data_IF_624668491073
#
_entry.id   IF_624668491073
#
_cell.length_a   1.000
_cell.length_b   1.000
_cell.length_c   1.000
_cell.angle_alpha   90.00
_cell.angle_beta   90.00
_cell.angle_gamma   90.00
#
_symmetry.space_group_name_H-M   'P 1'
#
loop_
_entity.id
_entity.type
_entity.pdbx_description
1 polymer ?
#
# COMPACT_ATOMS: atom_id res chain seq x y z
N UNK A 1 12.50 -13.11 -7.83
CA UNK A 1 12.90 -11.65 -7.43
C UNK A 1 14.39 -11.83 -6.78
N UNK A 2 14.90 -12.27 -5.81
CA UNK A 2 16.41 -12.51 -5.30
C UNK A 2 17.02 -12.57 -6.55
N UNK A 3 17.59 -13.50 -7.32
CA UNK A 3 18.46 -13.44 -8.67
C UNK A 3 18.28 -12.45 -9.45
N UNK A 4 17.08 -11.49 -9.87
CA UNK A 4 17.20 -10.34 -10.35
C UNK A 4 17.93 -9.15 -10.05
N UNK A 5 17.68 -9.33 -8.59
CA UNK A 5 18.15 -8.06 -7.40
C UNK A 5 19.86 -8.10 -7.53
N UNK A 6 20.15 -9.25 -7.52
CA UNK A 6 21.71 -9.72 -7.62
C UNK A 6 21.93 -9.51 -8.81
N UNK A 7 21.66 -9.61 -9.54
CA UNK A 7 21.96 -9.03 -11.06
C UNK A 7 22.31 -7.46 -11.18
N UNK A 8 21.24 -7.08 -10.65
CA UNK A 8 20.93 -5.17 -10.74
C UNK A 8 22.23 -5.25 -9.90
N UNK A 9 22.31 -5.29 -9.34
CA UNK A 9 23.11 -4.74 -7.79
C UNK A 9 24.77 -4.86 -8.78
N UNK A 10 24.92 -5.89 -9.28
CA UNK A 10 26.07 -6.24 -10.01
C UNK A 10 26.23 -5.12 -11.47
N UNK A 11 25.03 -4.97 -12.31
CA UNK A 11 25.28 -3.98 -13.31
C UNK A 11 25.03 -2.78 -13.35
N UNK A 12 24.51 -2.28 -11.58
CA UNK A 12 24.75 -0.76 -11.62
C UNK A 12 25.87 -0.95 -10.99
N UNK A 13 27.10 -1.55 -10.35
CA UNK A 13 28.14 -1.69 -9.91
C UNK A 13 27.84 -1.26 -8.19
N UNK A 14 26.66 -1.70 -7.93
CA UNK A 14 25.96 -0.95 -6.87
C UNK A 14 27.05 -1.59 -5.30
N UNK A 15 27.53 -2.69 -5.32
CA UNK A 15 28.82 -3.64 -4.21
C UNK A 15 29.53 -2.33 -3.97
N UNK A 16 29.89 -1.15 -4.90
CA UNK A 16 31.28 -0.31 -4.53
C UNK A 16 30.32 0.95 -3.99
N UNK A 17 28.96 1.24 -3.66
CA UNK A 17 28.32 1.64 -3.02
C UNK A 17 28.01 1.01 -1.52
N UNK A 18 28.41 -0.04 -1.44
CA UNK A 18 27.66 -1.30 -0.03
C UNK A 18 26.60 -1.35 -0.61
N UNK A 19 26.19 -1.36 -1.76
CA UNK A 19 24.43 -2.31 -1.68
C UNK A 19 24.90 -3.20 -2.01
N UNK A 20 24.52 -4.17 -0.67
CA UNK A 20 24.15 -5.78 -1.09
C UNK A 20 23.05 -6.12 -1.66
N UNK A 21 22.79 -7.30 -2.02
CA UNK A 21 21.63 -7.88 -3.01
C UNK A 21 20.64 -8.14 -1.77
N UNK A 22 21.21 -8.47 -0.68
CA UNK A 22 19.97 -8.94 0.36
C UNK A 22 19.38 -7.40 1.19
N UNK A 23 20.21 -6.62 1.37
CA UNK A 23 19.85 -5.20 1.96
C UNK A 23 19.21 -4.44 0.66
N UNK A 24 19.42 -4.30 -0.11
CA UNK A 24 19.04 -3.90 -1.32
C UNK A 24 17.21 -4.22 -1.67
N UNK A 25 16.87 -5.84 -1.79
CA UNK A 25 15.82 -6.60 -1.18
C UNK A 25 14.79 -6.26 -0.25
N UNK A 26 15.44 -6.47 0.79
CA UNK A 26 14.58 -5.91 2.03
C UNK A 26 14.26 -4.23 1.99
N UNK A 27 15.36 -3.57 1.28
CA UNK A 27 14.89 -2.15 1.43
C UNK A 27 13.70 -1.29 0.43
N UNK A 28 13.88 -2.52 -1.24
CA UNK A 28 12.67 -2.29 -1.95
C UNK A 28 11.76 -2.73 -1.26
N UNK A 29 11.39 -4.17 -0.59
CA UNK A 29 10.58 -4.46 0.08
C UNK A 29 9.63 -3.71 0.93
N UNK A 30 10.29 -3.06 1.81
CA UNK A 30 10.45 -1.95 2.36
C UNK A 30 9.48 -0.87 2.09
N UNK A 31 9.88 -0.25 1.22
CA UNK A 31 9.43 1.32 0.29
C UNK A 31 7.75 0.60 -0.69
N UNK A 32 8.21 -0.46 -0.75
CA UNK A 32 6.44 -0.80 -1.64
C UNK A 32 5.64 -1.23 -0.05
N UNK A 33 6.20 -1.33 0.72
CA UNK A 33 4.98 -1.64 1.94
C UNK A 33 4.83 -0.35 2.87
N UNK A 34 5.42 0.62 2.21
CA UNK A 34 5.11 2.13 2.52
C UNK A 34 4.25 2.83 1.26
N UNK A 35 3.87 2.13 0.29
CA UNK A 35 3.12 2.18 -0.72
C UNK A 35 4.01 3.24 -1.82
N UNK A 36 5.79 3.18 -1.29
CA UNK A 36 6.13 4.03 -2.31
C UNK A 36 7.00 3.29 -3.67
N UNK A 37 6.94 3.81 -4.99
CA UNK A 37 7.66 3.46 -6.10
C UNK A 37 9.20 4.35 -6.39
N UNK A 38 9.65 3.31 -7.50
CA UNK A 38 10.97 4.04 -7.42
C UNK A 38 10.74 5.35 -7.86
N UNK A 39 9.82 6.30 -8.29
CA UNK A 39 9.98 7.33 -8.68
C UNK A 39 9.25 8.27 -7.56
N UNK A 40 8.61 7.80 -6.88
CA UNK A 40 7.81 8.69 -5.69
C UNK A 40 9.24 8.78 -4.81
N UNK A 41 9.84 7.64 -4.73
CA UNK A 41 11.52 7.47 -3.89
C UNK A 41 12.01 8.73 -4.45
N UNK A 42 12.47 8.59 -5.38
CA UNK A 42 13.34 9.67 -6.28
C UNK A 42 12.87 11.30 -5.82
N UNK A 43 11.72 11.31 -5.60
CA UNK A 43 11.41 12.82 -5.36
C UNK A 43 11.82 13.41 -3.99
N UNK A 44 11.95 12.40 -3.10
CA UNK A 44 12.01 12.73 -1.59
C UNK A 44 13.32 12.36 -1.27
N UNK A 45 14.24 11.42 -1.86
CA UNK A 45 15.51 10.85 -1.67
C UNK A 45 17.15 12.02 -1.54
N UNK A 46 17.44 11.78 -0.65
CA UNK A 46 18.61 12.77 -1.02
C UNK A 46 19.68 12.47 -2.36
N UNK A 47 19.85 12.56 -3.43
CA UNK A 47 19.89 12.82 -4.58
C UNK A 47 21.52 13.32 -4.61
N UNK A 48 21.67 14.20 -3.65
CA UNK A 48 23.20 14.18 -3.63
C UNK A 48 24.48 12.73 -2.74
N UNK A 49 23.77 12.30 -2.79
CA UNK A 49 24.07 10.74 -2.14
C UNK A 49 24.97 10.11 -3.62
N UNK A 50 25.82 9.43 -3.60
CA UNK A 50 25.99 8.85 -4.92
C UNK A 50 25.10 7.08 -4.55
N UNK A 51 25.25 6.81 -3.52
CA UNK A 51 24.61 4.97 -2.67
C UNK A 51 23.34 5.25 -3.10
N UNK A 52 22.38 6.51 -2.81
CA UNK A 52 20.95 7.08 -3.12
C UNK A 52 20.50 7.13 -4.24
N UNK A 53 21.43 7.79 -5.55
CA UNK A 53 21.36 7.44 -6.77
C UNK A 53 21.56 6.07 -7.32
N UNK A 54 22.27 5.42 -7.23
CA UNK A 54 22.13 4.19 -7.54
C UNK A 54 21.22 3.46 -7.05
N UNK A 55 21.19 3.08 -5.87
CA UNK A 55 19.99 2.37 -5.43
C UNK A 55 18.18 2.73 -6.01
N UNK A 56 18.05 4.41 -6.04
CA UNK A 56 16.72 4.60 -7.10
C UNK A 56 17.34 4.03 -8.60
N UNK A 57 18.21 3.68 -9.13
CA UNK A 57 18.40 2.81 -10.22
C UNK A 57 18.14 1.74 -10.38
N UNK A 58 18.38 1.00 -9.15
CA UNK A 58 18.11 -0.17 -9.28
C UNK A 58 16.89 -0.29 -9.19
N UNK A 59 16.26 0.14 -8.11
CA UNK A 59 14.85 0.06 -7.89
C UNK A 59 13.95 0.24 -9.08
N UNK A 60 14.34 1.29 -9.78
CA UNK A 60 13.85 1.49 -11.37
C UNK A 60 13.41 0.32 -12.17
N UNK A 61 14.90 -0.28 -12.07
CA UNK A 61 15.12 -1.29 -13.29
C UNK A 61 14.79 -2.07 -12.99
N UNK A 62 14.80 -2.70 -11.42
CA UNK A 62 13.56 -3.44 -10.89
C UNK A 62 11.95 -4.08 -11.31
N UNK A 63 11.79 -2.89 -11.16
CA UNK A 63 10.30 -2.52 -11.55
C UNK A 63 10.17 -2.65 -12.77
N UNK A 64 10.72 -2.00 -13.82
CA UNK A 64 11.06 -2.27 -15.19
C UNK A 64 11.07 -3.97 -15.61
N UNK A 65 11.71 -4.62 -15.19
CA UNK A 65 12.39 -5.87 -15.00
C UNK A 65 11.04 -6.88 -14.82
N UNK A 66 10.00 -6.31 -13.84
CA UNK A 66 8.92 -7.10 -13.01
C UNK A 66 7.99 -7.11 -14.38
N UNK A 67 7.91 -5.70 -14.59
CA UNK A 67 6.51 -4.93 -16.13
C UNK A 67 6.86 -6.02 -16.97
N UNK A 68 8.07 -5.99 -17.39
CA UNK A 68 8.69 -6.62 -18.97
C UNK A 68 8.16 -7.80 -18.90
N UNK A 69 8.02 -8.72 -17.54
CA UNK A 69 8.21 -9.86 -17.76
C UNK A 69 6.73 -10.22 -17.63
N UNK A 70 5.60 -9.03 -16.78
CA UNK A 70 4.45 -9.68 -17.17
C UNK A 70 4.47 -9.68 -15.24
N UNK A 71 5.50 -9.90 -14.20
CA UNK A 71 5.46 -10.76 -13.20
C UNK A 71 4.97 -9.31 -11.86
N UNK A 72 4.57 -9.78 -11.40
CA UNK A 72 4.58 -9.48 -9.31
C UNK A 72 5.81 -10.11 -8.23
N UNK A 73 6.22 -9.11 -8.02
CA UNK A 73 6.87 -9.74 -6.13
C UNK A 73 5.18 -9.93 -5.54
N UNK A 74 5.67 -10.59 -4.13
CA UNK A 74 4.91 -10.48 -3.29
C UNK A 74 4.52 -9.08 -2.72
N UNK A 75 5.29 -8.26 -2.32
CA UNK A 75 5.25 -6.99 -2.60
C UNK A 75 4.04 -6.59 -3.18
N UNK A 76 4.34 -6.26 -4.26
CA UNK A 76 3.47 -5.91 -5.41
C UNK A 76 1.69 -6.74 -5.22
N UNK A 77 1.74 -7.87 -4.72
CA UNK A 77 0.18 -8.52 -4.77
C UNK A 77 -1.00 -7.45 -3.95
N UNK A 78 0.00 -7.01 -2.73
CA UNK A 78 -0.76 -5.81 -2.13
C UNK A 78 -1.07 -4.06 -2.96
N UNK A 79 0.36 -3.88 -2.66
CA UNK A 79 0.59 -2.00 -3.57
C UNK A 79 0.13 -2.01 -4.91
N UNK A 80 0.38 -2.91 -5.70
CA UNK A 80 -0.55 -2.48 -7.15
C UNK A 80 -1.97 -2.87 -7.03
N UNK A 81 -2.55 -4.01 -5.73
CA UNK A 81 -4.37 -3.79 -6.16
C UNK A 81 -4.29 -2.63 -5.01
N UNK A 82 -3.81 -1.73 -4.38
CA UNK A 82 -4.18 -0.67 -3.57
C UNK A 82 -3.93 0.45 -5.16
N UNK A 83 -2.96 0.96 -6.02
CA UNK A 83 -2.58 1.27 -7.05
C UNK A 83 -4.12 1.24 -8.06
N UNK A 84 -4.28 0.02 -7.78
CA UNK A 84 -5.60 0.41 -9.46
C UNK A 84 -6.66 0.13 -8.82
N UNK A 85 -7.41 0.07 -7.48
CA UNK A 85 -8.63 0.65 -6.61
C UNK A 85 -8.45 1.83 -6.87
N UNK A 86 -7.18 2.72 -6.31
CA UNK A 86 -6.74 4.59 -6.63
C UNK A 86 -7.62 4.79 -7.97
N UNK A 87 -6.69 4.04 -9.04
CA UNK A 87 -6.82 4.71 -10.26
C UNK A 87 -8.05 4.12 -10.93
N UNK A 88 -9.15 2.94 -10.47
CA UNK A 88 -9.77 2.20 -11.21
C UNK A 88 -10.94 2.60 -10.12
N UNK A 89 -11.54 3.53 -9.28
CA UNK A 89 -12.47 3.34 -8.66
C UNK A 89 -14.06 2.03 -9.02
N UNK A 90 -14.11 2.20 -10.38
CA UNK A 90 -15.20 1.19 -11.20
C UNK A 90 -14.78 0.07 -10.50
N UNK A 91 -13.54 -0.29 -10.66
CA UNK A 91 -12.91 -1.61 -10.28
C UNK A 91 -12.97 -2.18 -8.90
N UNK A 92 -12.57 -1.20 -7.67
CA UNK A 92 -12.62 -1.25 -6.17
C UNK A 92 -14.36 -1.46 -5.64
N UNK A 93 -15.03 -0.73 -6.60
CA UNK A 93 -16.41 -1.22 -5.85
C UNK A 93 -17.26 -2.51 -6.12
N UNK A 94 -16.66 -2.94 -7.21
CA UNK A 94 -17.20 -4.41 -7.73
C UNK A 94 -16.85 -4.98 -6.50
N UNK A 95 -15.45 -4.72 -6.00
CA UNK A 95 -14.98 -5.91 -4.66
C UNK A 95 -15.63 -5.08 -3.62
N UNK A 96 -16.12 -3.96 -2.97
CA UNK A 96 -16.91 -3.38 -2.09
C UNK A 96 -17.92 -3.87 -1.71
N UNK A 97 -18.30 -4.20 -3.39
CA UNK A 97 -20.09 -4.80 -3.27
C UNK A 97 -20.03 -5.95 -2.62
N UNK A 98 -19.02 -6.59 -3.14
CA UNK A 98 -18.71 -8.39 -3.12
C UNK A 98 -18.08 -8.53 -1.88
N UNK A 99 -17.46 -7.65 -1.34
CA UNK A 99 -17.60 -8.32 0.20
C UNK A 99 -18.22 -7.27 1.13
N UNK A 100 -19.18 -7.94 1.86
CA UNK A 100 -19.84 -7.63 2.84
C UNK A 100 -19.31 -7.42 4.66
N UNK A 101 -18.45 -8.56 4.57
CA UNK A 101 -18.05 -8.17 6.05
C UNK A 101 -16.13 -8.66 5.62
N UNK A 102 -15.37 -7.98 6.37
CA UNK A 102 -13.90 -8.17 6.35
C UNK A 102 -12.92 -8.02 7.67
N UNK A 103 -12.45 -9.34 7.63
CA UNK A 103 -12.07 -9.77 8.91
C UNK A 103 -10.74 -9.50 8.87
N UNK A 104 -9.74 -8.96 9.77
CA UNK A 104 -8.49 -8.52 9.83
C UNK A 104 -8.26 -9.84 11.21
N UNK A 105 -7.29 -10.68 11.20
CA UNK A 105 -6.50 -11.41 12.45
C UNK A 105 -5.12 -10.78 12.49
N UNK A 106 -4.39 -10.71 13.53
CA UNK A 106 -3.16 -10.29 13.85
C UNK A 106 -2.76 -8.68 13.13
N UNK A 107 -3.99 -7.72 13.55
CA UNK A 107 -4.18 -6.62 13.04
C UNK A 107 -2.73 -5.68 13.22
N UNK A 108 -1.90 -6.29 14.56
CA UNK A 108 -1.20 -5.34 14.94
C UNK A 108 0.45 -5.96 14.03
N UNK A 109 0.32 -6.18 13.08
CA UNK A 109 0.79 -6.90 12.50
C UNK A 109 1.02 -6.00 10.91
N UNK A 110 0.13 -5.58 10.60
CA UNK A 110 -0.27 -5.00 9.30
C UNK A 110 0.70 -3.97 9.29
N UNK A 111 1.33 -4.01 7.86
CA UNK A 111 1.80 -2.94 7.18
C UNK A 111 1.33 -1.44 6.67
N UNK A 112 1.52 -0.46 6.49
CA UNK A 112 0.86 0.71 5.76
C UNK A 112 0.46 0.25 4.63
N UNK A 113 0.86 -0.75 3.42
CA UNK A 113 0.24 -1.46 2.25
C UNK A 113 -0.91 -2.28 2.21
N UNK A 114 -0.89 -3.07 3.70
CA UNK A 114 -1.78 -3.65 4.36
C UNK A 114 -2.81 -3.04 4.58
N UNK A 115 -2.93 -1.93 5.05
CA UNK A 115 -3.79 -1.16 5.70
C UNK A 115 -4.86 -0.51 4.83
N UNK A 116 -3.97 0.36 3.99
CA UNK A 116 -4.32 1.29 2.69
C UNK A 116 -5.21 0.09 1.92
N UNK A 117 -4.75 -1.07 1.67
CA UNK A 117 -5.72 -2.21 0.87
C UNK A 117 -6.78 -2.55 1.66
N UNK A 118 -7.27 -2.53 3.42
CA UNK A 118 -8.16 -3.10 3.98
C UNK A 118 -9.23 -1.70 3.84
N UNK A 119 -8.71 -0.58 3.76
CA UNK A 119 -9.42 0.82 4.21
C UNK A 119 -9.99 1.04 2.31
N UNK A 120 -9.35 0.90 1.54
CA UNK A 120 -9.94 0.72 -0.13
C UNK A 120 -10.79 0.05 -0.05
N UNK A 121 -10.72 -1.24 0.40
CA UNK A 121 -12.27 -2.05 -0.07
C UNK A 121 -13.58 -1.90 1.13
N UNK A 122 -13.01 -1.07 2.37
CA UNK A 122 -14.25 -0.84 3.55
C UNK A 122 -14.81 0.79 3.39
N UNK A 123 -14.50 1.14 2.55
CA UNK A 123 -15.33 2.61 1.72
C UNK A 123 -16.67 2.11 1.31
N UNK A 124 -17.65 2.94 1.65
CA UNK A 124 -18.58 2.71 0.55
C UNK A 124 -18.57 3.04 -0.55
N UNK A 125 -19.32 2.04 -1.43
CA UNK A 125 -19.49 1.82 -2.76
C UNK A 125 -19.65 3.24 -3.52
N UNK A 126 -18.81 3.51 -4.43
CA UNK A 126 -19.20 4.98 -5.17
C UNK A 126 -18.55 6.30 -4.32
N UNK A 127 -17.99 6.19 -3.52
CA UNK A 127 -17.60 6.91 -2.48
C UNK A 127 -16.36 7.76 -3.32
N UNK A 128 -16.25 7.19 -4.91
CA UNK A 128 -14.99 7.86 -5.16
C UNK A 128 -15.47 8.76 -6.33
N UNK A 129 -16.69 9.11 -6.47
CA UNK A 129 -16.93 9.73 -7.44
C UNK A 129 -16.74 11.13 -7.52
N UNK A 130 -16.02 11.70 -7.90
CA UNK A 130 -15.70 13.52 -8.15
C UNK A 130 -16.58 13.80 -8.56
N UNK A 131 -17.19 14.71 -7.84
CA UNK A 131 -17.72 15.61 -8.86
C UNK A 131 -17.29 16.24 -9.95
N UNK A 132 -18.35 15.93 -10.97
CA UNK A 132 -17.43 16.57 -12.24
C UNK A 132 -17.61 17.81 -12.25
N UNK A 133 -16.36 18.46 -12.21
CA UNK A 133 -15.57 19.68 -11.88
C UNK A 133 -15.37 19.84 -13.62
N UNK A 134 -16.34 20.44 -14.40
CA UNK A 134 -16.12 20.31 -16.33
C UNK A 134 -17.44 20.80 -16.90
N UNK A 135 -17.19 22.22 -16.37
CA UNK A 135 -17.64 23.06 -17.42
C UNK A 135 -19.92 23.64 -17.32
N UNK A 136 -19.47 24.64 -16.74
CA UNK A 136 -20.83 25.42 -16.93
C UNK A 136 -22.41 24.98 -16.64
N UNK A 137 -22.90 24.60 -15.89
CA UNK A 137 -24.39 24.62 -15.96
C UNK A 137 -24.32 24.01 -14.49
N UNK A 138 -25.38 24.88 -13.83
CA UNK A 138 -25.79 24.51 -12.17
C UNK A 138 -26.84 23.36 -11.91
N UNK A 139 -26.42 22.19 -11.77
CA UNK A 139 -27.09 21.25 -11.83
C UNK A 139 -25.94 20.56 -10.71
N UNK A 140 -26.89 21.14 -9.40
CA UNK A 140 -26.30 20.64 -7.82
C UNK A 140 -26.89 19.16 -8.03
N UNK A 141 -25.95 18.04 -8.52
CA UNK A 141 -26.24 16.69 -8.06
C UNK A 141 -25.57 16.29 -7.04
N UNK A 142 -26.35 17.22 -6.10
CA UNK A 142 -25.78 15.73 -4.75
C UNK A 142 -25.81 14.16 -5.13
N UNK A 143 -24.87 13.85 -4.78
CA UNK A 143 -24.49 12.26 -5.20
C UNK A 143 -26.05 11.85 -3.84
N UNK A 144 -26.90 11.45 -4.21
CA UNK A 144 -27.83 10.76 -3.41
C UNK A 144 -26.89 9.54 -2.76
N UNK A 145 -26.91 9.38 -1.65
CA UNK A 145 -26.19 8.80 -0.43
C UNK A 145 -26.63 7.35 -1.00
N UNK A 146 -25.77 6.67 -1.80
CA UNK A 146 -26.40 5.46 -2.18
C UNK A 146 -26.01 4.83 -0.81
N UNK A 147 -27.66 3.84 -0.59
CA UNK A 147 -27.82 3.79 0.73
C UNK A 147 -27.08 2.29 1.24
N UNK A 148 -26.07 2.17 0.47
CA UNK A 148 -25.40 1.02 0.54
C UNK A 148 -23.97 1.19 1.70
N UNK A 149 -24.40 0.79 2.70
CA UNK A 149 -23.34 1.57 3.77
C UNK A 149 -21.62 0.26 3.12
N UNK A 150 -20.57 0.88 3.25
CA UNK A 150 -19.23 0.09 3.18
C UNK A 150 -19.76 -1.40 4.00
N UNK A 151 -18.23 -1.92 3.69
CA UNK A 151 -17.89 -3.29 4.21
C UNK A 151 -18.20 -3.70 5.36
N UNK A 152 -18.81 -4.02 6.62
CA UNK A 152 -18.15 -4.44 7.98
C UNK A 152 -16.79 -4.95 8.27
N UNK A 153 -16.27 -4.20 8.66
CA UNK A 153 -15.02 -4.20 8.98
C UNK A 153 -14.88 -4.88 10.56
N UNK A 154 -14.01 -5.99 10.56
CA UNK A 154 -13.81 -6.63 12.43
C UNK A 154 -12.46 -6.84 12.63
N UNK A 155 -11.48 -6.58 13.27
CA UNK A 155 -10.14 -6.54 13.78
C UNK A 155 -9.87 -7.53 14.88
N UNK A 156 -8.65 -8.02 14.65
CA UNK A 156 -8.38 -8.75 15.53
C UNK A 156 -7.29 -8.41 16.19
N UNK A 157 -6.78 -8.14 17.40
CA UNK A 157 -5.34 -7.99 17.60
C UNK A 157 -4.57 -7.67 19.14
N UNK A 158 -3.49 -7.98 19.61
CA UNK A 158 -2.98 -7.60 20.81
C UNK A 158 -1.85 -6.72 20.65
N UNK A 159 -2.30 -5.54 21.06
CA UNK A 159 -1.27 -4.75 21.31
C UNK A 159 0.91 -5.38 22.10
N UNK A 160 0.56 -5.92 22.65
CA UNK A 160 1.30 -6.81 23.66
C UNK A 160 2.60 -7.63 22.64
N UNK A 161 1.71 -7.88 21.97
CA UNK A 161 2.38 -9.18 21.16
C UNK A 161 3.15 -8.34 20.38
N UNK A 162 2.69 -7.32 20.01
CA UNK A 162 3.55 -6.12 18.94
C UNK A 162 5.09 -5.55 19.13
N UNK A 163 5.84 -6.85 19.72
CA UNK A 163 6.95 -6.59 20.41
C UNK A 163 8.29 -6.25 18.98
N UNK A 164 8.33 -6.92 17.95
CA UNK A 164 8.56 -6.91 16.94
C UNK A 164 8.21 -6.20 15.33
N UNK A 165 8.80 -5.38 15.00
CA UNK A 165 8.24 -4.55 13.27
C UNK A 165 8.84 -5.30 12.35
N UNK A 166 8.19 -6.39 12.60
CA UNK A 166 8.54 -8.06 11.20
C UNK A 166 7.57 -7.46 10.17
N UNK A 167 8.57 -7.53 8.81
CA UNK A 167 7.89 -7.28 7.80
C UNK A 167 7.27 -5.73 7.78
N UNK A 168 7.99 -4.73 8.10
CA UNK A 168 7.27 -3.66 8.23
C UNK A 168 6.19 -2.97 8.94
N UNK A 169 5.66 -3.68 9.93
CA UNK A 169 4.57 -3.52 10.94
C UNK A 169 4.48 -2.56 11.50
N UNK A 170 3.38 -1.57 11.26
CA UNK A 170 3.22 -0.36 12.33
C UNK A 170 2.78 -0.19 13.32
N UNK A 171 2.99 -0.06 14.45
CA UNK A 171 2.21 0.06 15.56
C UNK A 171 1.39 1.20 15.50
N UNK A 172 1.15 2.27 15.09
CA UNK A 172 0.56 3.70 14.36
C UNK A 172 -0.71 2.76 13.78
N UNK A 173 -0.44 2.22 13.11
CA UNK A 173 -2.02 1.16 12.60
C UNK A 173 -3.19 1.02 13.38
N UNK A 174 -2.78 0.64 14.66
CA UNK A 174 -3.68 0.66 15.74
C UNK A 174 -4.59 2.04 15.97
N UNK A 175 -3.58 3.13 16.51
CA UNK A 175 -4.00 4.53 16.73
C UNK A 175 -4.27 5.19 15.28
N UNK A 176 -4.18 4.88 14.00
CA UNK A 176 -4.72 4.88 13.00
C UNK A 176 -6.15 4.38 12.75
N UNK A 177 -6.27 3.40 13.37
CA UNK A 177 -7.96 2.70 12.79
C UNK A 177 -8.63 3.12 14.05
N UNK A 178 -8.62 3.52 15.11
CA UNK A 178 -9.38 4.39 16.01
C UNK A 178 -10.09 5.57 15.83
N UNK A 179 -8.86 6.53 14.83
CA UNK A 179 -8.92 8.10 14.31
C UNK A 179 -10.13 7.45 13.20
N UNK A 180 -9.60 6.52 12.22
CA UNK A 180 -11.06 6.22 10.76
C UNK A 180 -11.76 5.83 10.72
N UNK A 181 -11.70 4.91 12.19
CA UNK A 181 -12.97 4.25 12.81
C UNK A 181 -13.73 4.97 14.29
N UNK A 182 -13.80 5.88 14.21
CA UNK A 182 -14.14 6.38 15.50
C UNK A 182 -15.68 5.96 16.30
N UNK A 183 -16.84 5.06 15.85
CA UNK A 183 -17.67 4.47 16.21
C UNK A 183 -17.52 2.98 16.30
N UNK A 184 -16.58 2.27 16.19
CA UNK A 184 -15.61 0.88 16.28
C UNK A 184 -15.88 0.16 17.64
N UNK A 185 -16.81 -0.72 17.92
CA UNK A 185 -17.31 -1.32 19.24
C UNK A 185 -15.91 -2.02 19.41
N UNK A 186 -15.18 -1.15 20.68
CA UNK A 186 -14.03 -2.67 20.99
C UNK A 186 -14.54 -3.42 22.35
N UNK A 187 -14.14 -4.70 21.98
CA UNK A 187 -14.16 -5.68 23.03
C UNK A 187 -12.80 -6.75 23.28
N UNK A 188 -12.80 -6.30 24.42
CA UNK A 188 -11.99 -7.22 24.98
C UNK A 188 -12.22 -8.74 25.10
N UNK A 189 -10.87 -9.24 25.00
CA UNK A 189 -11.08 -10.78 25.14
C UNK A 189 -10.73 -11.34 26.54
N UNK A 190 -10.77 -11.53 27.76
CA UNK A 190 -10.26 -12.42 28.56
C UNK A 190 -9.96 -13.83 28.58
#
# INVERSE_FOLDING_TARGET
>A
SRALIKRLVKDHEGDAFGLTPAGTQSRISKLKNELADAESYARQANTSDPAERVFIEIFAAYQRELQRANAFDFDDLIAQTVYLFRAFPQVADVYRKRFRHILVDEYQDTNHAQYALIHELTRPPGSDAEPLSGGGGMMIFEPEPSGESGASLTVVGDSDQSIYAFRGADIRNISEFERDYPGAKVVLLE
#
